data_IF_092011163695
#
_entry.id   IF_092011163695
#
_cell.length_a   1.000
_cell.length_b   1.000
_cell.length_c   1.000
_cell.angle_alpha   90.00
_cell.angle_beta   90.00
_cell.angle_gamma   90.00
#
_symmetry.space_group_name_H-M   'P 1'
#
loop_
_entity.id
_entity.type
_entity.pdbx_description
1 polymer ?
#
# COMPACT_ATOMS: atom_id res chain seq x y z
N UNK A 1 -3.62 8.96 -15.69
CA UNK A 1 -2.58 8.57 -14.28
C UNK A 1 -2.85 8.52 -12.85
N UNK A 2 -3.68 6.86 -13.07
CA UNK A 2 -4.15 6.71 -11.84
C UNK A 2 -3.20 6.72 -10.46
N UNK A 3 -4.26 7.48 -9.77
CA UNK A 3 -3.49 7.85 -8.65
C UNK A 3 -2.45 6.84 -7.81
N UNK A 4 -3.02 5.50 -7.35
CA UNK A 4 -2.29 5.14 -7.14
C UNK A 4 -1.28 4.06 -7.24
N UNK A 5 -0.62 4.19 -8.72
CA UNK A 5 0.66 3.70 -9.05
C UNK A 5 1.40 4.57 -8.73
N UNK A 6 1.35 5.54 -8.15
CA UNK A 6 2.72 6.14 -7.55
C UNK A 6 2.33 6.89 -6.21
N UNK A 7 1.04 6.20 -5.44
CA UNK A 7 1.47 6.55 -4.19
C UNK A 7 1.50 5.82 -3.22
N UNK A 8 2.70 6.28 -2.10
CA UNK A 8 2.39 5.88 -0.62
C UNK A 8 2.37 6.14 0.08
N UNK A 9 1.83 5.75 1.49
CA UNK A 9 1.44 6.17 2.43
C UNK A 9 2.18 6.27 3.45
N UNK A 10 2.00 7.31 4.45
CA UNK A 10 2.58 7.37 6.06
C UNK A 10 1.13 7.49 6.71
N UNK A 11 1.82 6.88 7.84
CA UNK A 11 1.28 6.30 8.86
C UNK A 11 0.98 7.69 9.89
N UNK A 12 -0.04 8.05 10.41
CA UNK A 12 -0.23 9.24 11.97
C UNK A 12 -0.02 7.91 13.30
N UNK A 13 1.09 8.61 13.71
CA UNK A 13 1.49 8.09 15.32
C UNK A 13 0.60 9.06 16.34
N UNK A 14 -0.10 8.86 17.01
CA UNK A 14 -0.71 9.74 18.26
C UNK A 14 0.26 10.73 18.69
N UNK A 15 1.01 11.70 18.21
CA UNK A 15 1.60 12.73 18.45
C UNK A 15 2.82 12.83 17.41
N UNK A 16 2.54 13.99 16.70
CA UNK A 16 3.06 14.56 15.73
C UNK A 16 4.41 14.56 14.71
N UNK A 17 4.20 13.08 14.48
CA UNK A 17 5.44 12.31 13.06
C UNK A 17 4.66 11.24 12.39
N UNK A 18 4.37 11.94 11.05
CA UNK A 18 3.71 10.93 10.29
C UNK A 18 5.09 9.94 10.04
N UNK A 19 5.27 8.95 10.53
CA UNK A 19 5.83 7.20 10.20
C UNK A 19 6.01 7.08 8.83
N UNK A 20 7.28 7.56 7.99
CA UNK A 20 7.68 6.94 6.71
C UNK A 20 7.52 5.16 6.75
N UNK A 21 6.50 4.32 6.53
CA UNK A 21 6.06 2.94 6.30
C UNK A 21 6.75 2.58 4.72
N UNK A 22 8.42 2.76 4.12
CA UNK A 22 9.11 2.48 3.36
C UNK A 22 8.43 3.33 1.69
N UNK A 23 7.56 4.42 2.07
CA UNK A 23 7.21 5.33 1.10
C UNK A 23 8.15 5.74 -0.05
N UNK A 24 9.80 6.44 0.45
CA UNK A 24 10.30 5.97 -0.72
C UNK A 24 10.65 4.96 -1.69
N UNK A 25 10.89 3.91 -0.86
CA UNK A 25 10.73 2.98 -1.78
C UNK A 25 9.90 2.72 -2.61
N UNK A 26 8.46 2.48 -1.87
CA UNK A 26 7.39 2.61 -3.49
C UNK A 26 7.44 3.63 -4.01
N UNK A 27 7.30 5.17 -4.09
CA UNK A 27 7.55 5.93 -4.92
C UNK A 27 8.91 5.54 -5.70
N UNK A 28 10.35 4.90 -5.58
CA UNK A 28 11.46 4.78 -6.51
C UNK A 28 10.75 3.80 -7.28
N UNK A 29 9.34 2.73 -7.12
CA UNK A 29 9.73 1.13 -7.22
C UNK A 29 10.49 0.76 -7.28
N UNK A 30 11.11 0.27 -5.73
CA UNK A 30 12.00 -0.39 -4.98
C UNK A 30 10.96 -1.46 -4.89
N UNK A 31 10.33 -2.04 -5.09
CA UNK A 31 9.19 -2.63 -4.64
C UNK A 31 9.48 -4.05 -3.74
N UNK A 32 10.89 -4.93 -3.90
CA UNK A 32 11.31 -5.76 -2.87
C UNK A 32 11.91 -4.89 -1.50
N UNK A 33 12.96 -4.33 -1.88
CA UNK A 33 13.21 -3.25 -0.90
C UNK A 33 12.34 -2.58 0.20
N UNK A 34 11.37 -2.48 -0.29
CA UNK A 34 9.73 -1.99 0.11
C UNK A 34 9.29 -3.38 1.14
N UNK A 35 9.37 -4.27 0.33
CA UNK A 35 8.59 -5.31 1.38
C UNK A 35 9.83 -5.76 2.28
N UNK A 36 10.63 -5.57 2.49
CA UNK A 36 11.70 -6.04 3.49
C UNK A 36 12.31 -5.14 4.60
N UNK A 37 11.77 -3.96 3.76
CA UNK A 37 12.16 -2.76 5.03
C UNK A 37 10.53 -2.84 5.62
N UNK A 38 9.72 -3.13 5.14
CA UNK A 38 8.20 -3.11 6.04
C UNK A 38 7.50 -4.35 6.86
N UNK A 39 8.68 -4.94 6.51
CA UNK A 39 8.68 -6.59 7.12
C UNK A 39 9.63 -6.91 8.62
N UNK A 40 10.70 -5.64 8.15
CA UNK A 40 11.74 -5.70 9.34
C UNK A 40 11.29 -4.75 10.33
N UNK A 41 9.67 -3.86 10.03
CA UNK A 41 9.57 -2.99 10.72
C UNK A 41 8.48 -3.41 12.35
N UNK A 42 9.55 -3.86 13.19
CA UNK A 42 8.42 -4.37 14.83
C UNK A 42 8.12 -2.78 15.08
N UNK A 43 8.24 -1.51 14.90
CA UNK A 43 7.54 -0.58 15.43
C UNK A 43 5.74 -0.27 15.03
N UNK A 44 5.71 -1.17 14.29
CA UNK A 44 3.80 -0.91 13.47
C UNK A 44 3.63 -2.32 14.08
N UNK A 45 2.66 -2.11 14.62
CA UNK A 45 1.52 -3.41 14.64
C UNK A 45 1.61 -3.94 13.50
N UNK A 46 1.13 -5.97 13.37
CA UNK A 46 1.20 -6.85 12.48
C UNK A 46 -0.14 -5.73 11.23
N UNK A 47 -1.23 -5.65 12.10
CA UNK A 47 -2.13 -4.75 11.49
C UNK A 47 -2.90 -3.66 11.38
N UNK A 48 -1.73 -2.82 11.00
CA UNK A 48 -1.61 -1.34 11.79
C UNK A 48 -1.82 -1.28 9.85
N UNK A 49 -2.66 -0.44 9.21
CA UNK A 49 -3.12 -0.15 7.96
C UNK A 49 -2.49 0.16 7.39
N UNK A 50 -1.58 1.38 7.60
CA UNK A 50 -0.26 2.21 6.45
C UNK A 50 0.68 0.84 6.20
N UNK A 51 1.25 0.01 7.23
CA UNK A 51 1.94 -0.93 6.89
C UNK A 51 1.11 -2.35 5.87
N UNK A 52 0.06 -2.75 6.19
CA UNK A 52 -0.77 -3.68 5.03
C UNK A 52 -1.01 -2.90 3.81
N UNK A 53 -1.48 -1.65 3.85
CA UNK A 53 -1.54 -0.80 2.38
C UNK A 53 -0.38 -0.90 1.31
N UNK A 54 0.96 -0.71 2.00
CA UNK A 54 2.16 -0.40 1.74
C UNK A 54 2.71 -1.79 0.94
N UNK A 55 2.78 -2.44 2.18
CA UNK A 55 2.93 -4.12 1.99
C UNK A 55 1.91 -4.25 0.89
N UNK A 56 0.47 -4.38 0.90
CA UNK A 56 -0.27 -4.48 -0.28
C UNK A 56 0.45 -4.37 -2.08
N UNK A 57 0.68 -2.63 -1.92
CA UNK A 57 0.90 -2.07 -2.94
C UNK A 57 2.40 -2.76 -3.71
N UNK A 58 3.33 -3.33 -2.61
CA UNK A 58 4.66 -3.79 -2.99
C UNK A 58 3.84 -5.07 -3.52
N UNK A 59 3.39 -5.85 -2.68
CA UNK A 59 3.09 -7.20 -3.38
C UNK A 59 2.46 -7.15 -4.57
N UNK A 60 1.31 -6.24 -5.27
CA UNK A 60 0.68 -6.16 -6.25
C UNK A 60 1.46 -5.94 -7.31
N UNK A 61 2.55 -5.18 -7.10
CA UNK A 61 3.19 -4.72 -8.03
C UNK A 61 4.36 -5.65 -8.73
N UNK A 62 4.56 -6.32 -7.68
CA UNK A 62 5.39 -7.88 -7.89
C UNK A 62 4.74 -8.99 -8.62
N UNK A 63 2.98 -8.80 -8.70
CA UNK A 63 2.24 -9.77 -9.34
C UNK A 63 1.76 -10.75 -8.10
N UNK A 64 2.33 -10.48 -7.27
CA UNK A 64 2.04 -11.25 -5.97
C UNK A 64 0.12 -10.76 -5.36
N UNK A 65 -0.31 -11.63 -6.11
CA UNK A 65 -2.02 -10.72 -6.58
C UNK A 65 -2.86 -11.08 -5.33
N UNK A 66 -2.41 -12.07 -4.99
CA UNK A 66 -3.57 -12.84 -3.54
C UNK A 66 -3.32 -12.04 -2.68
N UNK A 67 -1.91 -12.14 -2.14
CA UNK A 67 -1.12 -11.46 -0.69
C UNK A 67 -1.83 -10.18 -0.45
N UNK A 68 -1.56 -9.48 -1.85
CA UNK A 68 -2.10 -8.34 -1.70
C UNK A 68 -3.64 -7.51 -1.93
N UNK A 69 -4.42 -8.65 -2.16
CA UNK A 69 -5.92 -8.91 -1.81
C UNK A 69 -6.14 -9.20 -0.51
N UNK A 70 -5.24 -10.16 -0.20
CA UNK A 70 -5.54 -10.49 1.45
C UNK A 70 -5.07 -8.87 2.35
N UNK A 71 -4.42 -8.57 1.86
CA UNK A 71 -3.55 -7.04 2.97
C UNK A 71 -4.95 -5.99 2.86
N UNK A 72 -5.26 -5.87 1.51
CA UNK A 72 -5.94 -4.87 1.03
C UNK A 72 -7.58 -5.28 1.87
N UNK A 73 -7.96 -6.35 1.93
CA UNK A 73 -9.13 -6.67 2.84
C UNK A 73 -9.80 -6.75 3.95
N UNK A 74 -8.14 -7.24 4.46
CA UNK A 74 -8.22 -6.30 6.15
C UNK A 74 -8.50 -5.14 6.63
N UNK A 75 -7.81 -4.26 5.95
CA UNK A 75 -7.91 -3.45 5.86
C UNK A 75 -9.31 -2.48 5.61
N UNK A 76 -9.51 -3.29 4.38
CA UNK A 76 -11.35 -2.63 4.21
C UNK A 76 -12.12 -2.87 4.75
N UNK A 77 -11.95 -4.01 6.13
CA UNK A 77 -13.29 -4.13 6.73
C UNK A 77 -12.80 -4.48 8.13
N UNK A 78 -11.49 -3.92 8.55
CA UNK A 78 -10.89 -3.52 9.94
C UNK A 78 -11.99 -2.44 10.66
N UNK A 79 -12.47 -2.60 11.77
CA UNK A 79 -13.47 -2.28 12.65
C UNK A 79 -12.72 -0.38 13.29
N UNK A 80 -11.28 -0.28 13.10
CA UNK A 80 -10.44 0.56 13.03
C UNK A 80 -10.07 1.57 11.34
N UNK A 81 -10.71 2.55 11.32
CA UNK A 81 -10.67 3.48 10.42
C UNK A 81 -9.58 4.52 10.73
N UNK A 82 -8.47 4.79 10.21
CA UNK A 82 -7.45 5.59 10.27
C UNK A 82 -7.19 6.88 9.20
N UNK A 83 -6.84 7.65 9.26
CA UNK A 83 -6.55 9.02 8.46
C UNK A 83 -5.33 8.79 8.18
N UNK A 84 -4.50 8.60 6.54
CA UNK A 84 -3.54 8.13 6.01
C UNK A 84 -3.70 9.25 5.19
N UNK A 85 -2.19 9.91 5.31
CA UNK A 85 -1.65 10.82 4.54
C UNK A 85 -0.74 10.04 3.25
N UNK A 86 -1.50 10.80 2.01
CA UNK A 86 -0.88 9.90 0.74
C UNK A 86 0.80 10.60 0.46
N UNK A 87 1.33 10.44 -0.11
CA UNK A 87 2.59 11.12 -0.60
C UNK A 87 2.20 12.41 -1.28
N UNK A 88 1.15 12.81 -1.83
CA UNK A 88 0.78 14.26 -2.43
C UNK A 88 0.79 15.21 -1.28
N UNK A 89 -0.08 14.74 -0.22
CA UNK A 89 -0.12 15.69 1.07
C UNK A 89 -1.53 15.19 1.45
N UNK A 90 -2.06 14.50 0.17
CA UNK A 90 -3.79 14.21 1.08
C UNK A 90 -4.03 12.98 1.61
N UNK A 91 -5.42 13.16 2.24
CA UNK A 91 -5.43 12.75 3.71
C UNK A 91 -6.34 11.89 3.03
N UNK A 92 -6.81 10.72 3.48
CA UNK A 92 -7.65 9.98 3.31
C UNK A 92 -7.94 8.47 3.88
N UNK A 93 -9.27 8.27 4.13
CA UNK A 93 -9.96 6.99 5.39
C UNK A 93 -8.69 5.69 4.46
N UNK A 94 -8.37 4.96 5.69
CA UNK A 94 -7.70 3.91 5.26
C UNK A 94 -8.37 3.03 4.67
N UNK A 95 -9.94 2.77 4.72
CA UNK A 95 -10.48 1.50 4.43
C UNK A 95 -11.35 1.91 3.23
N UNK A 96 -11.27 3.46 2.78
CA UNK A 96 -12.15 3.39 1.52
C UNK A 96 -10.41 3.50 0.28
N UNK A 97 -9.47 4.07 0.63
CA UNK A 97 -7.93 3.70 0.09
C UNK A 97 -7.75 2.52 -0.25
N UNK A 98 -8.04 1.34 0.86
CA UNK A 98 -7.72 -0.14 0.68
C UNK A 98 -9.01 -0.41 -0.46
N UNK A 99 -10.34 -0.58 -0.39
CA UNK A 99 -11.22 -0.38 -1.42
C UNK A 99 -11.12 -0.26 -2.48
N UNK A 100 -10.41 0.66 -2.71
CA UNK A 100 -10.19 1.71 -4.01
C UNK A 100 -9.02 0.84 -4.36
N UNK A 101 -7.77 -0.14 -3.67
CA UNK A 101 -6.54 -0.77 -4.09
C UNK A 101 -7.57 -1.85 -4.77
N UNK A 102 -8.14 -2.21 -3.81
CA UNK A 102 -9.27 -3.74 -4.45
C UNK A 102 -9.64 -3.17 -5.80
N UNK A 103 -10.55 -2.82 -6.37
CA UNK A 103 -11.07 -2.15 -7.50
C UNK A 103 -9.82 -2.20 -8.65
N UNK A 104 -8.50 -1.47 -8.02
CA UNK A 104 -7.11 -1.71 -9.23
C UNK A 104 -6.84 -2.73 -9.06
N UNK A 105 -6.64 -3.58 -8.44
CA UNK A 105 -6.20 -5.18 -8.44
C UNK A 105 -7.07 -5.83 -9.22
N UNK A 106 -8.10 -5.57 -9.54
CA UNK A 106 -9.23 -6.29 -9.69
C UNK A 106 -9.07 -5.86 -11.38
N UNK A 107 -8.56 -4.96 -11.89
CA UNK A 107 -8.61 -4.34 -13.10
C UNK A 107 -7.26 -4.38 -13.32
N UNK A 108 -5.95 -4.96 -12.95
CA UNK A 108 -4.65 -5.51 -13.04
C UNK A 108 -4.06 -4.32 -13.48
N UNK A 109 -4.19 -3.20 -12.64
CA UNK A 109 -4.09 -1.92 -12.51
C UNK A 109 -2.51 -1.67 -12.12
N UNK A 110 -1.93 -2.49 -11.29
CA UNK A 110 -0.80 -2.46 -10.31
C UNK A 110 0.17 -2.94 -11.10
N UNK A 111 -0.31 -3.92 -11.90
CA UNK A 111 1.33 -4.33 -13.35
C UNK A 111 1.49 -3.44 -14.29
N UNK A 112 2.41 -2.58 -13.68
CA UNK A 112 3.30 -1.77 -14.74
C UNK A 112 3.69 -1.99 -15.83
N UNK A 113 2.53 -2.44 -17.19
CA UNK A 113 2.70 -2.44 -18.45
C UNK A 113 3.95 -3.18 -19.22
N UNK A 114 3.45 -4.37 -18.55
CA UNK A 114 4.70 -5.95 -18.97
C UNK A 114 3.38 -6.67 -19.32
N UNK A 115 2.60 -6.97 -19.91
CA UNK A 115 1.88 -8.13 -20.83
C UNK A 115 3.16 -7.78 -22.27
N UNK A 116 3.97 -8.20 -21.75
CA UNK A 116 4.81 -9.03 -23.15
C UNK A 116 4.00 -10.08 -22.98
N UNK A 117 3.68 -9.84 -24.19
CA UNK A 117 2.99 -11.06 -25.18
C UNK A 117 4.05 -12.59 -25.18
N UNK A 118 3.93 -13.15 -24.08
CA UNK A 118 4.61 -14.36 -24.60
C UNK A 118 3.66 -15.51 -25.50
N UNK A 119 4.06 -15.33 -26.96
CA UNK A 119 3.37 -15.79 -28.03
C UNK A 119 3.37 -17.33 -27.80
#
# INVERSE_FOLDING_TARGET
MDILTGVAVLALSQGSVAMDVASNELIAQRNEAAIERIEANDRLERDDPARLINLGIAHAREGRVEEARQMFREVATSDAAVRLELAGGEWIDSRDLARRALRMLDRGEFGGRSRVTMR
#
